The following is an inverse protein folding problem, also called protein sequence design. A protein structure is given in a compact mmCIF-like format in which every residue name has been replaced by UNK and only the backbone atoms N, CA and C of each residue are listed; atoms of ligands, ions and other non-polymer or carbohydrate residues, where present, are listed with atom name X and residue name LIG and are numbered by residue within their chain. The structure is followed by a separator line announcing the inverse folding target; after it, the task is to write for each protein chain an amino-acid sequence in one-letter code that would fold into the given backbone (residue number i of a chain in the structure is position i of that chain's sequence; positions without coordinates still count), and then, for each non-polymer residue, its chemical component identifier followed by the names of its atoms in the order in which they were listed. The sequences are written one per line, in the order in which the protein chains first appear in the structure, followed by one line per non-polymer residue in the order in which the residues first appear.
data_IF_484724763245
#
_entry.id   IF_484724763245
#
_cell.length_a   1.000
_cell.length_b   1.000
_cell.length_c   1.000
_cell.angle_alpha   90.00
_cell.angle_beta   90.00
_cell.angle_gamma   90.00
#
_symmetry.space_group_name_H-M   'P 1'
#
loop_
_entity.id
_entity.type
_entity.pdbx_description
1 polymer ?
#
# COMPACT_ATOMS: atom_id res chain seq x y z
N UNK A 1 3.77 -57.49 -19.71
CA UNK A 1 2.46 -57.89 -19.28
C UNK A 1 1.60 -56.79 -18.86
N UNK A 2 0.61 -56.01 -19.30
CA UNK A 2 -0.47 -55.60 -18.74
C UNK A 2 -0.59 -55.22 -17.39
N UNK A 3 -1.52 -54.27 -16.59
CA UNK A 3 -2.01 -53.39 -16.54
C UNK A 3 -2.07 -52.32 -15.64
N UNK A 4 -1.92 -50.98 -15.62
CA UNK A 4 -2.67 -50.19 -14.93
C UNK A 4 -3.75 -50.42 -13.82
N UNK A 5 -3.60 -49.44 -12.87
CA UNK A 5 -4.73 -48.57 -11.95
C UNK A 5 -4.00 -47.15 -11.61
N UNK A 6 -4.88 -46.56 -12.35
CA UNK A 6 -5.15 -44.72 -11.82
C UNK A 6 -6.02 -44.86 -10.63
N UNK A 7 -5.68 -43.97 -9.55
CA UNK A 7 -6.17 -42.84 -8.59
C UNK A 7 -5.67 -42.43 -7.98
N UNK A 8 -6.00 -40.94 -7.60
CA UNK A 8 -6.93 -39.75 -7.84
C UNK A 8 -5.90 -38.39 -7.35
N UNK A 9 -6.13 -37.64 -7.62
CA UNK A 9 -6.27 -36.10 -7.37
C UNK A 9 -7.31 -36.01 -6.56
N UNK A 10 -7.41 -35.67 -5.03
CA UNK A 10 -7.86 -35.06 -4.20
C UNK A 10 -7.77 -33.92 -4.42
N UNK A 11 -8.73 -32.56 -5.08
CA UNK A 11 -9.35 -31.61 -4.86
C UNK A 11 -9.91 -31.40 -3.88
N UNK A 12 -10.14 -30.30 -2.59
CA UNK A 12 -10.73 -29.90 -2.15
C UNK A 12 -11.90 -29.07 -2.48
N UNK A 13 -13.15 -29.51 -2.74
CA UNK A 13 -14.62 -29.08 -2.71
C UNK A 13 -14.44 -28.13 -1.77
N UNK A 14 -14.98 -27.33 -1.74
CA UNK A 14 -15.61 -26.21 -1.17
C UNK A 14 -16.74 -25.42 -2.12
N UNK A 15 -18.14 -25.38 -2.14
CA UNK A 15 -19.27 -24.87 -2.11
C UNK A 15 -19.80 -24.04 -1.31
N UNK A 16 -20.03 -22.81 -1.66
CA UNK A 16 -20.74 -21.56 -2.08
C UNK A 16 -21.02 -21.21 -0.64
N UNK A 17 -21.05 -19.92 -0.25
CA UNK A 17 -22.59 -18.62 -0.11
C UNK A 17 -21.85 -17.19 0.40
N UNK A 18 -21.64 -16.20 -0.71
CA UNK A 18 -21.74 -14.64 0.01
C UNK A 18 -20.70 -13.92 -0.95
N UNK A 19 -21.44 -13.16 -1.87
CA UNK A 19 -21.04 -12.23 -2.75
C UNK A 19 -20.40 -10.88 -2.28
N UNK A 20 -18.96 -11.10 -1.97
CA UNK A 20 -18.32 -9.98 -1.61
C UNK A 20 -16.50 -9.56 -2.45
N UNK A 21 -16.67 -9.03 -3.25
CA UNK A 21 -15.67 -9.02 -4.91
C UNK A 21 -14.46 -8.32 -4.19
N UNK A 22 -13.76 -8.99 -3.34
CA UNK A 22 -11.89 -8.31 -2.94
C UNK A 22 -11.60 -9.32 -4.14
N UNK A 23 -10.93 -8.63 -5.11
CA UNK A 23 -9.82 -8.84 -5.83
C UNK A 23 -8.56 -9.09 -4.83
N UNK A 24 -8.32 -10.32 -4.43
CA UNK A 24 -6.38 -10.38 -3.92
C UNK A 24 -5.72 -10.24 -5.12
N UNK A 25 -5.07 -9.68 -5.63
CA UNK A 25 -4.39 -10.00 -6.32
C UNK A 25 -3.19 -10.20 -5.91
N UNK A 26 -3.10 -11.95 -5.83
CA UNK A 26 -1.72 -12.78 -5.87
C UNK A 26 -0.62 -12.20 -5.81
N UNK A 27 0.49 -11.79 -5.79
CA UNK A 27 1.80 -11.56 -6.37
C UNK A 27 2.81 -12.94 -6.30
N UNK A 28 2.88 -13.07 -7.87
CA UNK A 28 3.99 -14.49 -7.38
C UNK A 28 5.22 -13.80 -6.97
N UNK A 29 5.79 -14.68 -6.68
CA UNK A 29 7.49 -14.43 -6.14
C UNK A 29 8.55 -14.55 -7.26
N UNK A 30 7.59 -14.44 -8.60
CA UNK A 30 8.53 -14.66 -10.02
C UNK A 30 9.25 -13.69 -10.55
N UNK A 31 8.29 -12.15 -10.23
CA UNK A 31 7.92 -10.76 -11.19
C UNK A 31 8.81 -9.96 -10.36
N UNK A 32 9.77 -10.43 -9.36
CA UNK A 32 10.83 -9.53 -8.84
C UNK A 32 11.78 -8.93 -9.60
N UNK A 33 11.12 -8.41 -10.77
CA UNK A 33 12.29 -7.59 -12.00
C UNK A 33 13.11 -6.85 -11.21
N UNK A 34 13.92 -7.06 -10.17
CA UNK A 34 14.89 -6.07 -9.89
C UNK A 34 14.23 -4.59 -9.60
N UNK A 35 13.22 -4.65 -8.30
CA UNK A 35 12.31 -3.89 -7.96
C UNK A 35 13.30 -2.63 -7.51
N UNK A 36 13.50 -1.60 -8.86
CA UNK A 36 13.79 -0.33 -8.37
C UNK A 36 13.21 0.18 -7.17
N UNK A 37 13.30 0.61 -6.19
CA UNK A 37 13.05 1.44 -4.70
C UNK A 37 12.68 2.47 -5.11
N UNK A 38 11.51 3.48 -4.75
CA UNK A 38 10.97 4.26 -4.94
C UNK A 38 10.93 4.93 -3.30
N UNK A 39 11.28 6.06 -3.47
CA UNK A 39 10.67 6.96 -2.03
C UNK A 39 9.29 7.49 -2.04
N UNK A 40 8.77 7.30 -1.06
CA UNK A 40 6.99 8.14 -1.26
C UNK A 40 7.40 9.30 -0.29
N UNK A 41 7.18 10.79 -0.48
CA UNK A 41 7.22 11.99 -0.34
C UNK A 41 5.68 11.93 -0.10
N UNK A 42 5.42 12.74 1.45
CA UNK A 42 4.35 13.71 1.97
C UNK A 42 5.04 15.10 2.16
N UNK A 43 3.74 15.94 1.97
CA UNK A 43 4.27 17.41 1.38
C UNK A 43 3.19 18.07 2.19
N UNK A 44 3.30 19.08 2.90
CA UNK A 44 2.66 19.84 3.85
C UNK A 44 1.49 20.75 2.72
N UNK A 45 0.83 20.86 3.52
CA UNK A 45 -0.30 21.96 3.14
C UNK A 45 -1.23 22.95 4.19
N UNK A 46 -1.61 24.21 4.06
CA UNK A 46 -2.02 24.76 4.96
C UNK A 46 -3.58 24.48 5.66
N UNK A 47 -3.96 23.58 5.08
CA UNK A 47 -5.61 22.47 5.30
C UNK A 47 -5.84 21.53 5.99
N UNK A 48 -4.98 20.33 5.83
CA UNK A 48 -5.06 19.02 6.23
C UNK A 48 -4.38 19.20 7.78
N UNK A 49 -5.39 18.39 8.55
CA UNK A 49 -5.26 18.42 10.05
C UNK A 49 -3.92 17.44 10.34
N UNK A 50 -3.02 17.11 11.24
CA UNK A 50 -2.18 16.44 11.74
C UNK A 50 -3.26 15.49 12.00
N UNK A 51 -4.37 15.26 12.84
CA UNK A 51 -4.94 13.89 12.92
C UNK A 51 -4.81 12.85 11.72
N UNK A 52 -5.50 14.02 10.43
CA UNK A 52 -5.94 12.94 9.03
C UNK A 52 -4.20 12.42 8.90
N UNK A 53 -3.52 13.30 8.52
CA UNK A 53 -1.81 12.59 8.46
C UNK A 53 -1.34 11.45 9.00
N UNK A 54 -1.48 11.61 10.59
CA UNK A 54 -0.80 10.52 11.44
C UNK A 54 -2.01 9.07 11.05
N UNK A 55 -3.51 9.39 10.54
CA UNK A 55 -4.04 8.41 10.16
C UNK A 55 -3.87 7.82 9.19
N UNK A 56 -3.62 8.61 8.21
CA UNK A 56 -3.38 8.42 6.75
C UNK A 56 -1.76 7.50 6.96
N UNK A 57 -0.54 7.70 7.94
CA UNK A 57 0.41 6.94 7.98
C UNK A 57 0.26 5.56 8.50
N UNK A 58 -0.31 5.27 10.11
CA UNK A 58 -1.36 4.45 10.92
C UNK A 58 -1.57 3.40 9.50
N UNK A 59 -2.53 3.74 8.49
CA UNK A 59 -4.02 2.56 7.83
C UNK A 59 -3.39 2.73 7.07
N UNK A 60 -2.43 3.48 6.01
CA UNK A 60 -1.95 3.04 4.43
C UNK A 60 -0.28 2.71 4.54
N UNK A 61 -0.11 3.40 5.28
CA UNK A 61 1.84 3.24 5.18
C UNK A 61 1.73 2.09 5.97
N UNK A 62 0.95 1.97 7.05
CA UNK A 62 1.38 0.91 8.04
C UNK A 62 2.47 1.20 8.91
N UNK A 63 2.83 2.55 9.22
CA UNK A 63 3.09 3.11 10.02
C UNK A 63 2.98 2.50 12.00
N UNK A 64 3.60 1.97 12.73
CA UNK A 64 3.81 2.46 13.81
C UNK A 64 3.02 3.98 14.46
N UNK A 65 2.84 4.45 15.60
CA UNK A 65 2.05 5.70 15.63
C UNK A 65 2.92 6.54 16.17
N UNK A 66 4.13 6.07 16.44
CA UNK A 66 5.06 6.72 17.12
C UNK A 66 6.19 7.17 16.14
N UNK A 67 6.01 6.68 14.87
CA UNK A 67 6.39 6.95 13.43
C UNK A 67 6.03 7.55 12.73
N UNK A 68 4.43 7.39 12.43
CA UNK A 68 3.46 8.39 12.14
C UNK A 68 3.27 9.75 12.58
N UNK A 69 3.76 10.10 13.80
CA UNK A 69 3.53 10.92 14.42
C UNK A 69 5.54 11.96 14.14
N UNK A 70 6.36 11.15 14.05
CA UNK A 70 7.56 11.67 14.01
C UNK A 70 7.51 12.39 12.05
N UNK A 71 6.81 11.48 11.52
CA UNK A 71 7.07 11.56 10.13
C UNK A 71 5.63 13.30 9.86
N UNK A 72 4.60 12.75 10.76
CA UNK A 72 3.10 14.26 10.10
C UNK A 72 4.13 15.54 10.99
N UNK A 73 5.03 15.48 12.21
CA UNK A 73 5.43 16.61 12.61
C UNK A 73 6.83 17.23 11.71
N UNK A 74 7.73 16.49 11.03
CA UNK A 74 8.30 15.89 9.70
C UNK A 74 7.63 17.22 8.58
N UNK A 75 6.41 16.75 8.42
CA UNK A 75 6.05 17.44 6.94
C UNK A 75 5.79 18.95 7.50
N UNK A 76 5.17 19.03 8.19
CA UNK A 76 4.70 19.76 9.06
C UNK A 76 5.33 21.21 9.30
N UNK A 77 6.97 20.85 9.85
CA UNK A 77 7.92 22.06 10.51
C UNK A 77 8.57 22.28 8.88
N UNK A 78 9.10 20.65 8.04
CA UNK A 78 10.14 20.85 6.66
C UNK A 78 8.97 21.05 5.76
N UNK A 79 8.20 20.93 5.64
CA UNK A 79 7.65 21.10 4.36
C UNK A 79 7.47 20.01 3.31
N UNK A 80 8.20 18.67 3.63
CA UNK A 80 7.63 17.41 3.73
C UNK A 80 8.45 16.28 3.86
N UNK A 81 8.29 15.18 3.82
CA UNK A 81 8.81 13.79 4.48
C UNK A 81 9.22 12.68 3.72
N UNK A 82 9.92 11.67 4.01
CA UNK A 82 9.98 10.98 2.68
C UNK A 82 9.18 9.53 4.30
N UNK A 83 8.41 9.18 3.76
CA UNK A 83 7.22 8.12 4.05
C UNK A 83 7.92 6.98 4.08
N UNK A 84 8.18 6.27 2.89
CA UNK A 84 8.68 5.07 2.69
C UNK A 84 9.73 4.86 1.67
N UNK A 85 10.25 3.76 1.25
CA UNK A 85 10.89 3.17 0.43
C UNK A 85 10.62 2.15 0.08
N UNK A 86 9.75 1.42 -1.25
CA UNK A 86 9.30 0.35 -1.16
C UNK A 86 9.22 0.33 -2.79
N UNK A 87 8.69 -1.16 -3.35
CA UNK A 87 9.14 -1.26 -5.13
C UNK A 87 7.90 -0.26 -5.52
N UNK A 88 8.13 0.13 -6.86
CA UNK A 88 7.45 1.28 -7.84
C UNK A 88 6.01 0.73 -7.75
N UNK A 89 5.35 -0.45 -8.05
CA UNK A 89 4.18 -0.97 -7.87
C UNK A 89 3.48 -0.46 -6.37
N UNK A 90 3.74 -1.05 -5.45
CA UNK A 90 3.99 -0.66 -4.31
C UNK A 90 3.36 1.06 -3.75
N UNK A 91 4.43 1.61 -4.16
CA UNK A 91 4.54 3.15 -4.15
C UNK A 91 3.45 3.63 -4.62
N UNK A 92 3.08 3.33 -5.86
CA UNK A 92 1.78 3.69 -6.55
C UNK A 92 0.63 3.66 -6.40
N UNK A 93 0.38 2.25 -5.35
CA UNK A 93 -0.46 1.92 -4.96
C UNK A 93 -1.33 2.33 -4.01
N UNK A 94 0.16 2.74 -2.55
CA UNK A 94 -0.21 3.46 -1.78
C UNK A 94 -0.71 4.84 -1.85
N UNK A 95 -0.02 5.76 -2.43
CA UNK A 95 0.21 6.72 -2.91
C UNK A 95 -1.41 7.16 -3.52
N UNK A 96 -1.80 6.35 -4.69
CA UNK A 96 -3.54 6.45 -5.19
C UNK A 96 -4.39 6.18 -4.09
N UNK A 97 -4.25 5.28 -3.09
CA UNK A 97 -5.33 4.97 -1.60
C UNK A 97 -4.92 6.17 -1.44
N UNK A 98 -4.00 6.98 0.03
CA UNK A 98 -3.75 8.14 0.28
C UNK A 98 -4.14 9.68 -0.22
N UNK A 99 -4.60 9.26 -1.54
CA UNK A 99 -5.16 10.69 -2.77
C UNK A 99 -6.46 10.67 -2.39
N UNK A 100 -6.65 9.58 -2.79
CA UNK A 100 -7.69 9.38 -2.73
C UNK A 100 -8.99 9.14 -1.17
N UNK A 101 -8.13 8.87 -0.40
CA UNK A 101 -8.97 9.68 1.35
C UNK A 101 -8.41 10.54 1.20
N UNK A 102 -7.58 11.62 1.28
CA UNK A 102 -7.92 12.88 0.99
C UNK A 102 -8.72 13.70 0.69
N UNK A 103 -8.82 13.59 -0.94
CA UNK A 103 -10.05 13.70 -1.90
C UNK A 103 -11.50 13.32 -0.93
N UNK A 104 -11.90 12.64 -0.60
CA UNK A 104 -12.84 12.38 0.09
C UNK A 104 -13.39 12.98 1.16
N UNK A 105 -12.36 13.35 1.88
CA UNK A 105 -12.23 14.11 3.00
C UNK A 105 -12.39 15.88 2.97
N UNK A 106 -11.58 16.22 1.59
CA UNK A 106 -12.25 17.56 1.25
C UNK A 106 -10.30 18.22 1.71
N UNK A 107 -9.34 17.24 1.79
CA UNK A 107 -8.04 17.75 2.10
C UNK A 107 -7.21 17.90 0.64
N UNK A 108 -6.52 18.53 0.57
CA UNK A 108 -5.00 18.74 -0.44
C UNK A 108 -4.17 17.73 -0.29
N UNK A 109 -4.05 17.43 0.90
CA UNK A 109 -2.96 16.10 1.26
C UNK A 109 -2.34 15.64 0.39
N UNK A 110 -1.25 15.45 -0.37
CA UNK A 110 -0.42 14.89 -1.39
C UNK A 110 0.52 14.39 -1.18
N UNK A 111 1.26 13.23 -2.10
CA UNK A 111 2.44 12.81 -2.20
C UNK A 111 3.21 12.77 -3.34
N UNK A 112 4.37 12.36 -3.71
CA UNK A 112 5.18 12.06 -4.85
C UNK A 112 5.94 10.52 -4.96
N UNK A 113 6.44 10.48 -5.87
CA UNK A 113 6.99 9.05 -5.40
C UNK A 113 8.60 9.40 -6.41
N UNK A 114 9.57 8.63 -6.22
CA UNK A 114 11.31 9.11 -6.98
C UNK A 114 11.69 7.78 -6.85
N UNK A 115 12.67 7.30 -7.81
CA UNK A 115 13.20 6.69 -7.41
C UNK A 115 14.54 7.10 -6.21
N UNK A 116 14.80 5.72 -5.43
CA UNK A 116 15.85 5.94 -4.83
C UNK A 116 17.33 5.44 -5.01
N UNK A 117 18.17 5.93 -4.27
CA UNK A 117 19.70 6.22 -4.74
C UNK A 117 20.32 5.25 -4.07
#
# INVERSE_FOLDING_TARGET
MKKLLQRASMSPQVTIFGETDTLEEQITAEDVGQDDLWKVIAHDDPVTTMEFVVRIMVQIFKKPLIFAEAIMWQVHNEGLSVVDTLPKSEAEFRVRKATAAARLEGFPFHFTIEPAD
#
